data_IF_290769545763
#
_entry.id   IF_290769545763
#
_cell.length_a   1.000
_cell.length_b   1.000
_cell.length_c   1.000
_cell.angle_alpha   90.00
_cell.angle_beta   90.00
_cell.angle_gamma   90.00
#
_symmetry.space_group_name_H-M   'P 1'
#
loop_
_entity.id
_entity.type
_entity.pdbx_description
1 polymer ?
#
# COMPACT_ATOMS: atom_id res chain seq x y z
N UNK A 1 11.82 -4.76 -15.54
CA UNK A 1 11.70 -3.58 -14.35
C UNK A 1 11.93 -4.68 -12.94
N UNK A 2 12.78 -4.52 -12.27
CA UNK A 2 13.21 -5.53 -11.21
C UNK A 2 11.98 -5.56 -10.46
N UNK A 3 11.67 -6.82 -9.28
CA UNK A 3 10.69 -7.17 -8.42
C UNK A 3 10.87 -5.79 -7.53
N UNK A 4 9.77 -5.13 -6.89
CA UNK A 4 9.64 -4.17 -6.26
C UNK A 4 10.19 -4.84 -4.44
N UNK A 5 11.62 -4.51 -4.22
CA UNK A 5 12.06 -5.45 -2.92
C UNK A 5 11.26 -5.27 -1.88
N UNK A 6 10.89 -4.04 -1.46
CA UNK A 6 10.34 -4.00 0.02
C UNK A 6 8.64 -2.96 -0.81
N UNK A 7 7.50 -3.91 0.21
CA UNK A 7 6.44 -2.86 -0.10
C UNK A 7 6.27 -2.51 1.22
N UNK A 8 5.25 -1.09 1.14
CA UNK A 8 4.32 -0.79 2.39
C UNK A 8 2.69 -0.60 1.77
N UNK A 9 2.22 -1.71 2.95
CA UNK A 9 0.58 -1.25 2.45
C UNK A 9 0.30 -0.84 3.55
N UNK A 10 -0.36 0.04 3.43
CA UNK A 10 -1.09 1.15 4.41
C UNK A 10 -2.74 0.91 4.61
N UNK A 11 -3.35 0.92 5.48
CA UNK A 11 -4.75 1.06 5.67
C UNK A 11 -5.07 2.15 6.23
N UNK A 12 -5.91 2.54 6.29
CA UNK A 12 -6.29 4.46 6.75
C UNK A 12 -8.08 3.84 7.06
N UNK A 13 -8.12 4.56 8.40
CA UNK A 13 -9.14 4.95 8.81
C UNK A 13 -9.43 6.42 8.13
N UNK A 14 -9.76 7.04 7.12
CA UNK A 14 -10.61 8.35 6.92
C UNK A 14 -11.73 8.63 8.34
N UNK A 15 -12.03 9.80 8.34
CA UNK A 15 -13.09 10.63 9.07
C UNK A 15 -14.34 10.00 8.21
N UNK A 16 -15.72 10.12 8.81
CA UNK A 16 -17.01 9.43 8.24
C UNK A 16 -16.97 10.67 7.21
N UNK A 17 -17.03 10.08 6.07
CA UNK A 17 -17.65 10.89 4.85
C UNK A 17 -16.69 11.70 3.83
N UNK A 18 -15.28 11.60 4.75
CA UNK A 18 -14.01 12.20 4.27
C UNK A 18 -13.41 11.40 3.29
N UNK A 19 -13.90 10.44 2.59
CA UNK A 19 -13.05 9.54 1.87
C UNK A 19 -12.76 9.98 0.43
N UNK A 20 -13.46 10.72 -0.33
CA UNK A 20 -13.42 10.86 -1.39
C UNK A 20 -12.71 12.46 -1.37
N UNK A 21 -12.96 13.00 -0.28
CA UNK A 21 -11.96 14.30 -0.23
C UNK A 21 -10.88 13.84 0.14
N UNK A 22 -10.75 13.38 0.96
CA UNK A 22 -8.84 12.43 0.95
C UNK A 22 -8.15 11.41 -0.24
N UNK A 23 -8.80 11.15 -1.10
CA UNK A 23 -8.57 10.79 -2.50
C UNK A 23 -8.06 12.00 -3.04
N UNK A 24 -8.72 12.69 -3.37
CA UNK A 24 -8.71 13.77 -4.39
C UNK A 24 -7.30 14.70 -3.70
N UNK A 25 -7.53 15.27 -2.68
CA UNK A 25 -5.91 15.64 -1.78
C UNK A 25 -4.73 14.74 -1.78
N UNK A 26 -5.15 13.48 -2.05
CA UNK A 26 -3.95 12.46 -2.54
C UNK A 26 -3.52 12.38 -3.14
N UNK A 27 -4.39 12.12 -4.31
CA UNK A 27 -4.06 12.07 -5.55
C UNK A 27 -3.65 13.27 -6.33
N UNK A 28 -3.79 14.49 -6.04
CA UNK A 28 -3.54 15.40 -6.73
C UNK A 28 -2.28 16.12 -6.10
N UNK A 29 -2.20 16.09 -4.66
CA UNK A 29 -1.12 16.96 -3.76
C UNK A 29 0.37 15.85 -3.59
N UNK A 30 -0.20 14.60 -3.43
CA UNK A 30 0.89 13.95 -2.54
C UNK A 30 1.35 12.89 -3.47
N UNK A 31 0.54 12.15 -4.61
CA UNK A 31 1.33 11.15 -5.36
C UNK A 31 3.04 11.42 -5.97
N UNK A 32 2.57 12.86 -7.02
CA UNK A 32 3.31 13.40 -7.76
C UNK A 32 4.74 13.14 -6.99
N UNK A 33 4.46 13.98 -5.93
CA UNK A 33 6.00 14.14 -5.16
C UNK A 33 6.39 13.45 -4.19
N UNK A 34 5.76 12.41 -3.91
CA UNK A 34 6.31 11.13 -3.34
C UNK A 34 6.90 10.30 -4.85
N UNK A 35 6.48 10.35 -5.71
CA UNK A 35 6.92 9.94 -7.18
C UNK A 35 8.35 10.19 -8.02
N UNK A 36 8.55 12.08 -7.80
CA UNK A 36 9.65 12.55 -7.74
C UNK A 36 10.70 12.24 -6.90
N UNK A 37 10.57 11.38 -5.88
CA UNK A 37 11.24 11.48 -4.92
C UNK A 37 11.90 10.05 -4.53
N UNK A 38 11.84 8.82 -6.27
CA UNK A 38 11.65 7.67 -6.19
C UNK A 38 10.90 6.69 -5.32
N UNK A 39 10.00 7.36 -4.61
CA UNK A 39 8.76 6.66 -4.14
C UNK A 39 8.00 5.65 -5.18
N UNK A 40 7.69 4.12 -5.23
CA UNK A 40 6.68 4.11 -6.15
C UNK A 40 5.74 3.58 -5.69
N UNK A 41 4.21 4.59 -6.05
CA UNK A 41 3.48 5.07 -5.60
C UNK A 41 2.68 3.89 -6.77
N UNK A 42 2.39 2.63 -5.70
CA UNK A 42 1.84 1.65 -7.09
C UNK A 42 -0.32 1.60 -7.12
N UNK A 43 -0.75 1.93 -5.90
CA UNK A 43 -2.09 1.75 -5.97
C UNK A 43 -3.04 2.36 -5.19
N UNK A 44 -3.79 2.95 -4.71
CA UNK A 44 -4.57 3.54 -3.82
C UNK A 44 -6.28 3.48 -4.05
N UNK A 45 -6.90 2.88 -2.74
CA UNK A 45 -7.95 1.92 -3.28
C UNK A 45 -9.40 2.31 -1.97
N UNK A 46 -10.65 2.00 -2.69
CA UNK A 46 -11.57 2.43 -1.93
C UNK A 46 -12.12 0.68 -1.53
N UNK A 47 -11.98 0.60 0.30
CA UNK A 47 -12.93 -0.68 0.68
C UNK A 47 -14.54 -0.54 0.09
N UNK A 48 -15.14 -1.22 -0.55
CA UNK A 48 -16.42 -1.13 -0.97
C UNK A 48 -16.99 -1.69 0.00
N UNK A 49 -16.72 -2.27 0.97
CA UNK A 49 -17.63 -2.75 2.15
C UNK A 49 -17.60 -1.93 3.68
N UNK A 50 -16.35 -0.63 3.38
CA UNK A 50 -16.16 -0.01 4.38
C UNK A 50 -16.28 1.43 3.96
N UNK A 51 -16.64 2.58 3.99
CA UNK A 51 -16.64 3.82 3.44
C UNK A 51 -15.40 4.57 4.02
N UNK A 52 -15.48 4.25 5.09
CA UNK A 52 -14.61 4.66 5.93
C UNK A 52 -13.21 4.62 5.72
N UNK A 53 -12.79 3.75 4.95
CA UNK A 53 -11.03 3.04 4.80
C UNK A 53 -10.67 3.39 3.28
N UNK A 54 -9.62 3.74 3.17
CA UNK A 54 -8.25 3.92 2.54
C UNK A 54 -7.76 3.16 2.61
N UNK A 55 -7.01 2.19 1.19
CA UNK A 55 -5.93 1.65 1.46
C UNK A 55 -4.80 1.68 0.13
N UNK A 56 -3.75 1.96 0.48
CA UNK A 56 -3.21 1.76 -0.47
C UNK A 56 -1.39 1.48 -0.55
N UNK A 57 -0.71 0.93 -1.38
CA UNK A 57 0.23 0.66 -1.50
C UNK A 57 1.81 1.24 -2.17
N UNK A 58 2.36 1.44 -1.61
CA UNK A 58 3.90 1.82 -2.49
C UNK A 58 5.30 0.88 -2.14
N UNK A 59 6.12 1.42 -2.95
CA UNK A 59 7.37 0.52 -3.25
C UNK A 59 8.59 1.39 -2.73
N UNK A 60 9.64 0.54 -2.72
CA UNK A 60 11.40 1.01 -2.18
C UNK A 60 12.13 0.38 -2.54
N UNK A 61 13.34 0.49 -3.25
CA UNK A 61 14.29 -0.21 -2.94
C UNK A 61 14.73 -1.05 -2.44
N UNK A 62 14.53 -0.30 -1.19
CA UNK A 62 15.48 -1.25 -0.07
C UNK A 62 14.91 0.27 1.08
N UNK A 63 15.16 -0.31 2.48
CA UNK A 63 14.86 0.26 3.61
C UNK A 63 16.00 1.57 3.79
N UNK A 64 16.97 1.82 3.14
CA UNK A 64 18.12 2.75 3.23
C UNK A 64 17.59 3.65 2.27
N UNK A 65 16.84 3.93 1.11
CA UNK A 65 15.90 4.28 -0.42
C UNK A 65 14.48 4.76 0.26
N UNK A 66 13.97 3.77 0.91
CA UNK A 66 13.17 4.40 1.65
C UNK A 66 13.57 5.17 3.47
N UNK A 67 13.94 5.28 4.22
CA UNK A 67 14.12 5.85 4.81
C UNK A 67 14.65 7.48 4.41
N UNK A 68 15.55 7.67 3.39
CA UNK A 68 15.43 8.74 2.11
C UNK A 68 14.58 9.77 1.61
N UNK A 69 14.21 8.46 1.02
CA UNK A 69 13.25 9.13 0.64
C UNK A 69 11.58 10.04 1.69
N UNK A 70 11.46 8.87 2.57
CA UNK A 70 10.28 9.51 3.48
C UNK A 70 10.94 10.66 4.19
N UNK A 71 12.36 10.62 4.55
CA UNK A 71 12.64 12.21 4.92
C UNK A 71 12.66 13.41 4.60
N UNK A 72 13.29 13.32 3.12
CA UNK A 72 12.59 13.84 1.67
C UNK A 72 11.24 14.33 1.96
N UNK A 73 10.37 13.69 2.19
CA UNK A 73 8.94 14.00 1.99
C UNK A 73 8.41 14.37 2.50
N UNK A 74 8.60 13.54 4.02
CA UNK A 74 7.91 14.13 5.18
C UNK A 74 8.78 15.67 5.92
N UNK A 75 9.46 15.71 6.26
CA UNK A 75 10.56 16.94 6.51
C UNK A 75 10.70 17.89 5.54
N UNK A 76 11.21 17.54 4.33
CA UNK A 76 11.96 18.73 3.47
C UNK A 76 10.93 19.19 2.41
N UNK A 77 9.91 18.53 1.78
CA UNK A 77 9.26 18.70 0.62
C UNK A 77 8.33 19.87 1.28
N UNK A 78 8.17 21.05 0.47
CA UNK A 78 7.15 21.75 0.00
C UNK A 78 5.47 21.33 -0.06
N UNK A 79 5.35 19.90 -1.11
CA UNK A 79 3.75 19.31 -0.86
C UNK A 79 3.54 18.82 0.98
N UNK A 80 4.08 17.99 1.51
CA UNK A 80 3.67 17.54 2.52
C UNK A 80 3.84 18.89 4.21
N UNK A 81 4.74 20.09 3.39
CA UNK A 81 4.44 21.32 4.54
C UNK A 81 3.07 22.05 4.24
N UNK A 82 2.33 22.09 2.63
CA UNK A 82 1.64 22.78 2.49
C UNK A 82 0.19 22.00 2.79
N UNK A 83 0.10 21.04 2.65
CA UNK A 83 -0.60 19.70 2.28
C UNK A 83 -0.71 18.51 3.33
N UNK A 84 -0.05 18.40 4.03
CA UNK A 84 0.19 17.33 5.67
C UNK A 84 -0.89 18.11 6.60
N UNK A 85 -1.28 18.81 6.89
CA UNK A 85 -2.11 19.16 8.27
C UNK A 85 -3.07 18.63 7.16
N UNK A 86 -3.75 19.33 6.14
CA UNK A 86 -5.36 19.07 5.35
C UNK A 86 -5.22 17.41 5.69
N UNK A 87 -4.60 17.18 5.14
CA UNK A 87 -4.24 15.45 4.87
C UNK A 87 -4.45 14.25 6.14
N UNK A 88 -4.00 14.91 7.28
CA UNK A 88 -3.87 14.31 8.36
C UNK A 88 -4.90 14.75 9.40
N UNK A 89 -6.03 15.86 9.09
CA UNK A 89 -7.09 15.76 9.54
C UNK A 89 -8.01 15.42 9.16
N UNK A 90 -8.04 14.98 7.64
CA UNK A 90 -9.18 13.78 7.03
C UNK A 90 -9.27 12.39 7.72
N UNK A 91 -7.92 12.04 8.40
CA UNK A 91 -7.53 10.83 9.13
C UNK A 91 -8.02 10.58 10.42
N UNK A 92 -8.71 9.62 10.76
CA UNK A 92 -9.30 9.29 12.02
C UNK A 92 -7.76 8.41 12.52
N UNK A 93 -7.58 7.05 11.87
CA UNK A 93 -6.04 6.77 12.40
C UNK A 93 -5.66 6.43 10.99
N UNK A 94 -4.03 6.13 10.94
CA UNK A 94 -3.30 6.27 10.15
C UNK A 94 -1.94 4.72 10.50
N UNK A 95 -2.29 4.22 11.80
CA UNK A 95 -1.23 3.72 12.09
C UNK A 95 -1.14 2.25 11.61
N UNK A 96 -2.10 1.44 11.07
CA UNK A 96 -2.21 0.42 10.07
C UNK A 96 -1.27 0.85 9.11
N UNK A 97 0.55 0.18 9.04
CA UNK A 97 1.09 0.20 8.18
C UNK A 97 1.76 -1.26 8.55
N UNK A 98 1.82 -2.02 7.51
CA UNK A 98 3.14 -3.06 7.40
C UNK A 98 4.23 -3.13 6.08
N UNK A 99 5.35 -2.90 6.63
CA UNK A 99 6.62 -3.00 5.80
C UNK A 99 6.39 -4.74 5.36
N UNK A 100 6.65 -4.62 4.40
CA UNK A 100 7.10 -6.00 3.68
C UNK A 100 7.75 -6.21 2.83
N UNK A 101 8.85 -7.10 2.79
CA UNK A 101 10.04 -7.89 1.90
C UNK A 101 9.08 -9.19 1.32
N UNK A 102 10.64 -8.81 -0.24
CA UNK A 102 10.11 -9.73 -1.15
C UNK A 102 10.42 -11.34 -0.39
N UNK A 103 9.36 -12.38 -0.78
CA UNK A 103 9.96 -14.40 -0.27
C UNK A 103 9.91 -14.99 -1.55
N UNK A 104 8.99 -14.69 -2.62
CA UNK A 104 9.35 -15.52 -3.39
C UNK A 104 8.64 -14.20 -4.77
N UNK A 105 9.26 -14.80 -5.60
CA UNK A 105 9.32 -13.37 -6.99
C UNK A 105 8.32 -12.37 -7.14
N UNK A 106 8.90 -10.98 -7.27
CA UNK A 106 7.95 -10.12 -6.48
C UNK A 106 7.27 -9.55 -7.39
N UNK A 107 6.40 -9.06 -6.96
CA UNK A 107 4.70 -8.49 -7.99
C UNK A 107 5.30 -7.59 -9.17
N UNK A 108 4.78 -8.57 -10.22
CA UNK A 108 5.37 -7.79 -11.69
C UNK A 108 3.97 -6.71 -11.65
N UNK A 109 4.32 -5.77 -13.13
CA UNK A 109 2.82 -5.15 -13.42
C UNK A 109 2.16 -5.57 -14.15
N UNK A 110 2.48 -7.16 -14.76
CA UNK A 110 2.15 -7.39 -15.72
C UNK A 110 0.43 -8.35 -16.28
N UNK A 111 -0.72 -7.88 -15.19
CA UNK A 111 -1.78 -8.73 -15.46
C UNK A 111 -2.60 -9.13 -17.23
N UNK A 112 -3.40 -9.81 -17.16
CA UNK A 112 -4.33 -9.87 -18.67
C UNK A 112 -5.15 -8.69 -18.04
N UNK A 113 -5.50 -8.25 -19.84
CA UNK A 113 -6.77 -7.07 -19.58
C UNK A 113 -8.01 -7.78 -19.03
N UNK A 114 -8.36 -6.65 -17.66
CA UNK A 114 -9.53 -6.94 -16.97
C UNK A 114 -9.67 -8.17 -16.19
N UNK A 115 -8.42 -8.36 -15.83
CA UNK A 115 -7.70 -9.19 -14.90
C UNK A 115 -7.68 -8.16 -13.85
N UNK A 116 -7.76 -9.04 -12.21
CA UNK A 116 -7.96 -7.60 -11.22
C UNK A 116 -6.70 -8.69 -10.06
N UNK A 117 -6.10 -7.84 -9.51
CA UNK A 117 -5.30 -8.28 -8.49
C UNK A 117 -5.77 -8.25 -7.24
N UNK A 118 -5.52 -9.83 -6.89
CA UNK A 118 -6.38 -10.21 -5.44
C UNK A 118 -5.21 -9.67 -4.33
N UNK A 119 -4.79 -9.77 -3.15
CA UNK A 119 -4.06 -9.40 -2.17
C UNK A 119 -4.78 -10.32 -1.29
N UNK A 120 -4.14 -11.73 -0.43
CA UNK A 120 -4.51 -12.34 0.79
C UNK A 120 -4.03 -12.35 1.65
N UNK A 121 -4.03 -11.53 2.96
CA UNK A 121 -3.25 -11.49 3.85
C UNK A 121 -3.44 -12.53 4.83
N UNK A 122 -2.48 -13.19 5.24
CA UNK A 122 -3.12 -14.05 6.40
C UNK A 122 -1.44 -13.90 7.66
N UNK A 123 -1.82 -14.59 8.83
CA UNK A 123 -0.86 -14.59 9.59
C UNK A 123 0.22 -15.49 9.16
N UNK A 124 1.67 -15.23 9.58
CA UNK A 124 2.69 -15.74 9.22
C UNK A 124 2.51 -16.97 9.27
N UNK A 125 2.31 -17.95 10.62
CA UNK A 125 2.18 -19.16 10.89
C UNK A 125 0.71 -19.91 10.35
N UNK A 126 -0.33 -19.06 9.73
CA UNK A 126 -1.32 -20.13 9.11
C UNK A 126 -1.02 -20.96 8.05
N UNK A 127 -1.50 -22.21 8.11
CA UNK A 127 -0.77 -22.98 7.23
C UNK A 127 -0.95 -22.61 5.95
N UNK A 128 -0.24 -23.13 5.08
CA UNK A 128 -0.15 -23.09 3.78
C UNK A 128 -1.17 -23.69 2.85
N UNK A 129 -2.50 -23.50 2.83
CA UNK A 129 -3.42 -24.24 2.04
C UNK A 129 -3.54 -24.21 0.62
N UNK A 130 -2.95 -23.26 0.16
CA UNK A 130 -3.00 -22.72 -1.22
C UNK A 130 -2.67 -22.06 -1.90
N UNK A 131 -1.08 -22.03 -2.05
CA UNK A 131 0.01 -21.18 -2.58
C UNK A 131 0.30 -21.36 -3.94
N UNK A 132 0.02 -22.58 -3.97
CA UNK A 132 -0.01 -23.21 -6.03
C UNK A 132 -0.37 -22.35 -6.96
N UNK A 133 -0.97 -20.86 -6.02
CA UNK A 133 -1.70 -20.28 -7.66
C UNK A 133 -0.68 -18.39 -7.07
N UNK A 134 -0.23 -17.66 -6.53
CA UNK A 134 0.61 -16.91 -5.90
C UNK A 134 1.69 -16.27 -6.80
N UNK A 135 1.51 -15.40 -7.40
CA UNK A 135 2.66 -14.92 -8.61
C UNK A 135 3.49 -13.80 -7.76
N UNK A 136 3.61 -13.76 -6.48
CA UNK A 136 4.30 -12.83 -5.79
C UNK A 136 3.79 -13.38 -4.09
N UNK A 137 4.84 -13.46 -3.33
CA UNK A 137 4.83 -13.39 -1.75
C UNK A 137 5.56 -12.46 -1.34
N UNK A 138 4.77 -11.94 -0.58
CA UNK A 138 5.81 -10.90 0.62
C UNK A 138 5.77 -11.08 1.89
N UNK A 139 6.53 -11.16 2.85
CA UNK A 139 6.45 -11.57 4.13
C UNK A 139 6.67 -9.77 5.14
N UNK A 140 6.39 -10.07 6.21
CA UNK A 140 6.33 -8.66 7.13
C UNK A 140 7.86 -8.80 7.54
N UNK A 141 8.47 -7.72 6.71
CA UNK A 141 9.95 -6.96 7.08
C UNK A 141 10.14 -7.24 8.73
N UNK A 142 11.02 -7.74 9.23
CA UNK A 142 11.66 -8.18 10.83
C UNK A 142 12.51 -6.63 11.37
N UNK A 143 13.58 -6.17 9.87
CA UNK A 143 14.69 -5.27 10.36
C UNK A 143 13.85 -4.07 11.05
N UNK A 144 14.79 -3.26 11.59
CA UNK A 144 14.21 -2.03 12.74
C UNK A 144 13.61 -1.18 11.94
N UNK A 145 12.46 -0.47 12.86
CA UNK A 145 11.85 0.50 11.71
C UNK A 145 13.02 1.45 11.37
N UNK A 146 13.22 2.31 10.27
CA UNK A 146 13.70 2.77 9.69
C UNK A 146 13.71 4.38 9.48
N UNK A 147 12.40 4.79 10.01
CA UNK A 147 12.08 5.83 9.77
C UNK A 147 10.60 5.87 10.93
N UNK A 148 10.34 7.11 11.63
CA UNK A 148 9.69 7.59 12.58
C UNK A 148 8.02 7.38 12.68
N UNK A 149 7.63 6.45 11.60
CA UNK A 149 6.09 6.12 11.15
C UNK A 149 5.61 4.76 11.67
N UNK A 150 4.89 5.04 12.54
CA UNK A 150 4.02 3.60 13.14
C UNK A 150 4.13 2.48 11.81
N UNK A 151 4.74 1.46 12.46
CA UNK A 151 4.98 -0.06 11.77
C UNK A 151 4.15 -1.21 12.67
N UNK A 152 3.35 -1.98 11.73
CA UNK A 152 3.01 -3.24 12.76
C UNK A 152 4.02 -4.22 12.75
N UNK A 153 3.98 -4.62 13.64
CA UNK A 153 5.11 -5.90 14.07
C UNK A 153 4.25 -7.12 14.17
N UNK A 154 3.27 -7.47 14.31
CA UNK A 154 2.48 -8.71 13.97
C UNK A 154 2.82 -9.03 12.56
N UNK A 155 3.59 -10.66 12.73
CA UNK A 155 4.04 -11.31 11.20
C UNK A 155 3.17 -11.07 10.19
N UNK A 156 3.14 -11.34 8.82
CA UNK A 156 2.14 -11.65 7.76
C UNK A 156 2.99 -12.28 6.69
N UNK A 157 2.01 -12.86 5.81
CA UNK A 157 2.30 -13.30 4.67
C UNK A 157 1.59 -12.43 3.65
N UNK A 158 1.34 -11.75 2.58
CA UNK A 158 0.91 -11.89 2.05
C UNK A 158 0.83 -12.05 0.64
N UNK A 159 0.00 -12.39 -0.57
CA UNK A 159 0.13 -13.52 -1.61
C UNK A 159 -0.65 -12.51 -2.76
N UNK A 160 0.19 -12.13 -3.29
CA UNK A 160 -0.80 -11.58 -4.63
C UNK A 160 -0.64 -12.44 -5.87
N UNK A 161 -2.37 -12.26 -6.65
CA UNK A 161 -2.48 -13.53 -7.80
C UNK A 161 -3.74 -12.42 -8.33
N UNK A 162 -3.27 -12.50 -9.65
CA UNK A 162 -4.70 -12.31 -11.07
C UNK A 162 -5.86 -13.00 -10.48
N UNK A 163 -6.99 -12.60 -10.73
CA UNK A 163 -8.06 -12.92 -10.19
C UNK A 163 -8.88 -12.79 -11.58
N UNK A 164 -9.73 -13.42 -12.11
CA UNK A 164 -11.19 -13.53 -12.67
C UNK A 164 -12.22 -13.22 -11.77
N UNK A 165 -12.36 -13.79 -10.62
CA UNK A 165 -13.78 -14.35 -9.58
C UNK A 165 -13.34 -12.82 -8.85
N UNK A 166 -15.04 -12.00 -8.68
CA UNK A 166 -14.38 -10.90 -7.81
C UNK A 166 -15.84 -10.57 -6.83
N UNK A 167 -16.56 -11.36 -6.77
CA UNK A 167 -18.02 -11.02 -6.48
C UNK A 167 -18.50 -11.75 -4.98
N UNK A 168 -17.57 -12.41 -4.54
CA UNK A 168 -17.83 -12.55 -2.95
C UNK A 168 -16.62 -12.85 -1.99
N UNK A 169 -15.68 -11.57 -1.99
CA UNK A 169 -14.60 -11.58 -1.05
C UNK A 169 -15.16 -10.49 -0.23
N UNK A 170 -14.94 -10.91 1.13
CA UNK A 170 -14.51 -9.96 2.03
C UNK A 170 -13.51 -9.18 1.93
N UNK A 171 -13.25 -7.36 2.02
CA UNK A 171 -12.38 -7.06 1.82
C UNK A 171 -12.46 -6.55 0.04
N UNK A 172 -13.41 -6.04 -0.52
CA UNK A 172 -13.47 -6.13 -2.11
C UNK A 172 -12.96 -4.76 -1.98
N UNK A 173 -11.80 -4.29 -2.90
CA UNK A 173 -10.65 -3.18 -2.99
C UNK A 173 -11.36 -2.38 -4.62
N UNK A 174 -11.71 -1.41 -4.28
CA UNK A 174 -11.85 -0.99 -5.75
C UNK A 174 -10.78 0.28 -6.25
N UNK A 175 -9.63 0.15 -7.01
CA UNK A 175 -8.94 1.66 -7.59
C UNK A 175 -9.37 2.31 -7.67
N UNK A 176 -8.66 3.54 -7.42
CA UNK A 176 -8.93 5.05 -7.41
C UNK A 176 -8.17 5.31 -9.16
N UNK A 177 -8.56 6.55 -9.42
CA UNK A 177 -8.12 7.15 -11.09
C UNK A 177 -6.79 6.85 -11.09
N UNK A 178 -6.07 7.38 -9.94
CA UNK A 178 -4.02 7.29 -10.38
C UNK A 178 -3.60 5.86 -9.99
N UNK A 179 -4.43 4.90 -9.68
CA UNK A 179 -4.38 3.54 -9.21
C UNK A 179 -3.44 2.83 -10.48
N UNK A 180 -2.34 2.46 -10.68
CA UNK A 180 -1.47 1.89 -11.56
C UNK A 180 -1.91 0.12 -11.05
N UNK A 181 -2.03 -0.46 -9.93
CA UNK A 181 -2.51 -1.23 -9.51
C UNK A 181 -4.68 -1.38 -9.47
N UNK A 182 -5.14 -2.69 -10.38
CA UNK A 182 -6.52 -2.65 -10.84
C UNK A 182 -6.91 -3.85 -10.78
#
# INVERSE_FOLDING_TARGET
MEPFPLLELRQYTVRRGAREEFIELFESELVDPQQALGIQVLGQFRDLNDPDRFVWLRAFPGLTERARALGAFYVDSAAWKTHGGAATSLLADFTDVRLLRVATPGLAPSGRPGARLRARIRDADAPDHETAMAMATYETETGPNDFPMPVRSTPVTVDFAWTDDADEDPGRLAPTERSWLR
#
